data_IF_950935693035
#
_entry.id   IF_950935693035
#
_cell.length_a   1.000
_cell.length_b   1.000
_cell.length_c   1.000
_cell.angle_alpha   90.00
_cell.angle_beta   90.00
_cell.angle_gamma   90.00
#
_symmetry.space_group_name_H-M   'P 1'
#
loop_
_entity.id
_entity.type
_entity.pdbx_description
1 polymer ?
#
# COMPACT_ATOMS: atom_id res chain seq x y z
N UNK A 1 -17.52 -0.07 -14.26
CA UNK A 1 -16.00 -0.21 -13.65
C UNK A 1 -15.76 -0.69 -11.70
N UNK A 2 -17.66 -0.52 -11.16
CA UNK A 2 -17.36 -0.12 -9.49
C UNK A 2 -16.95 -1.43 -9.01
N UNK A 3 -17.50 -2.86 -10.16
CA UNK A 3 -17.34 -4.10 -9.51
C UNK A 3 -15.38 -5.01 -8.87
N UNK A 4 -14.46 -4.69 -10.12
CA UNK A 4 -13.57 -5.22 -10.10
C UNK A 4 -12.44 -4.42 -8.85
N UNK A 5 -12.80 -3.24 -8.98
CA UNK A 5 -12.15 -1.69 -8.09
C UNK A 5 -12.57 -2.48 -6.85
N UNK A 6 -13.77 -3.06 -6.39
CA UNK A 6 -14.22 -3.23 -4.91
C UNK A 6 -13.51 -4.52 -4.88
N UNK A 7 -13.16 -5.62 -5.32
CA UNK A 7 -12.65 -6.75 -4.99
C UNK A 7 -11.25 -6.91 -4.92
N UNK A 8 -10.86 -5.81 -5.32
CA UNK A 8 -9.26 -5.60 -4.91
C UNK A 8 -8.79 -4.70 -3.86
N UNK A 9 -9.99 -3.87 -3.72
CA UNK A 9 -9.75 -3.02 -2.27
C UNK A 9 -10.04 -3.82 -1.26
N UNK A 10 -10.75 -4.86 -1.38
CA UNK A 10 -11.33 -6.22 -0.41
C UNK A 10 -9.92 -7.02 0.11
N UNK A 11 -9.47 -7.45 -1.20
CA UNK A 11 -7.89 -8.25 -0.90
C UNK A 11 -7.02 -7.45 -0.10
N UNK A 12 -6.83 -6.42 -0.85
CA UNK A 12 -5.73 -5.38 -0.12
C UNK A 12 -6.13 -4.84 1.14
N UNK A 13 -7.63 -4.78 1.29
CA UNK A 13 -7.94 -5.29 2.98
C UNK A 13 -7.56 -5.66 4.18
N UNK A 14 -7.76 -7.46 3.06
CA UNK A 14 -7.69 -8.45 3.81
C UNK A 14 -5.91 -8.57 4.31
N UNK A 15 -5.31 -8.42 3.23
CA UNK A 15 -4.10 -8.32 3.14
C UNK A 15 -3.15 -7.44 4.79
N UNK A 16 -3.82 -6.11 4.30
CA UNK A 16 -3.58 -4.76 6.01
C UNK A 16 -3.73 -5.53 6.80
N UNK A 17 -4.77 -6.18 7.04
CA UNK A 17 -5.79 -6.54 8.41
C UNK A 17 -4.38 -7.47 8.91
N UNK A 18 -3.76 -8.47 8.04
CA UNK A 18 -2.96 -9.65 8.29
C UNK A 18 -1.72 -8.84 8.54
N UNK A 19 -1.02 -8.07 7.79
CA UNK A 19 -0.06 -7.56 8.64
C UNK A 19 -0.05 -6.60 9.81
N UNK A 20 -0.96 -5.76 9.74
CA UNK A 20 -1.48 -5.69 10.93
C UNK A 20 -1.49 -6.34 12.07
N UNK A 21 -1.19 -7.71 12.24
CA UNK A 21 -0.96 -8.20 13.00
C UNK A 21 0.82 -8.88 13.30
N UNK A 22 1.67 -8.71 12.68
CA UNK A 22 2.59 -8.42 12.35
C UNK A 22 3.84 -7.23 13.03
N UNK A 23 3.15 -6.13 12.35
CA UNK A 23 3.60 -4.66 12.39
C UNK A 23 2.28 -3.75 12.54
N UNK A 24 1.92 -2.53 13.73
CA UNK A 24 1.03 -1.67 13.37
C UNK A 24 1.11 -0.78 12.03
N UNK A 25 -0.33 -0.76 11.37
CA UNK A 25 -0.46 -0.46 10.06
C UNK A 25 -1.30 1.21 9.99
N UNK A 26 -0.86 2.00 10.54
CA UNK A 26 -1.21 3.49 10.99
C UNK A 26 -2.09 3.83 9.34
N UNK A 27 -2.19 3.59 8.00
CA UNK A 27 -2.64 4.13 6.96
C UNK A 27 -1.92 2.94 5.50
N UNK A 28 -3.10 2.89 4.71
CA UNK A 28 -2.80 1.41 3.80
C UNK A 28 -3.06 2.88 2.58
N UNK A 29 -2.67 3.36 1.28
CA UNK A 29 -3.47 3.63 0.23
C UNK A 29 -2.57 2.66 -1.04
N UNK A 30 -3.77 2.19 -1.97
CA UNK A 30 -3.33 2.14 -3.05
C UNK A 30 -3.03 3.06 -4.10
N UNK A 31 -2.01 3.14 -5.00
CA UNK A 31 -1.56 4.25 -5.56
C UNK A 31 -0.97 3.34 -7.12
N UNK A 32 -0.39 4.09 -7.99
CA UNK A 32 0.26 4.19 -9.31
C UNK A 32 -1.12 3.76 -10.54
N UNK A 33 -0.76 2.89 -11.32
CA UNK A 33 -1.58 2.39 -12.12
C UNK A 33 -2.83 2.37 -12.04
N UNK A 34 -2.81 1.59 -10.81
CA UNK A 34 -4.26 0.23 -10.27
C UNK A 34 -5.48 1.90 -10.50
N UNK A 35 -4.83 3.16 -10.09
CA UNK A 35 -5.89 3.98 -9.77
C UNK A 35 -6.55 4.69 -11.01
N UNK A 36 -5.33 4.67 -11.75
CA UNK A 36 -6.13 6.00 -13.09
C UNK A 36 -7.00 4.93 -14.28
N UNK A 37 -7.55 3.60 -13.71
CA UNK A 37 -8.56 2.95 -14.73
C UNK A 37 -8.18 2.92 -15.66
N UNK A 38 -7.09 2.19 -16.57
CA UNK A 38 -6.46 1.66 -17.00
C UNK A 38 -5.86 -0.15 -16.97
N UNK A 39 -6.86 -0.45 -16.19
CA UNK A 39 -6.07 -1.71 -15.24
C UNK A 39 -6.46 -2.70 -16.72
N UNK A 40 -5.43 -3.64 -17.34
CA UNK A 40 -5.07 -4.64 -17.66
C UNK A 40 -5.03 -6.14 -16.52
N UNK A 41 -5.09 -7.21 -17.09
CA UNK A 41 -5.73 -8.22 -16.42
C UNK A 41 -4.06 -8.84 -15.65
N UNK A 42 -2.78 -8.22 -15.86
CA UNK A 42 -1.31 -8.39 -15.69
C UNK A 42 -0.81 -7.24 -14.50
N UNK A 43 -1.76 -6.32 -14.30
CA UNK A 43 -1.00 -4.61 -13.78
C UNK A 43 -1.10 -5.04 -12.31
N UNK A 44 -0.01 -4.71 -11.76
CA UNK A 44 0.71 -4.53 -10.59
C UNK A 44 0.07 -3.71 -9.44
N UNK A 45 0.16 -3.58 -8.30
CA UNK A 45 -1.04 -3.31 -7.34
C UNK A 45 -0.10 -2.90 -6.48
N UNK A 46 0.38 -1.34 -6.86
CA UNK A 46 1.21 -0.61 -5.76
C UNK A 46 0.70 -0.03 -4.50
N UNK A 47 0.97 -0.50 -3.48
CA UNK A 47 0.39 0.11 -2.17
C UNK A 47 1.51 0.39 -1.29
N UNK A 48 1.44 1.72 -0.95
CA UNK A 48 1.85 2.35 0.24
C UNK A 48 1.63 1.85 1.53
N UNK A 49 2.24 1.92 2.42
CA UNK A 49 1.88 1.25 3.92
C UNK A 49 2.53 2.26 4.69
N UNK A 50 1.83 2.80 5.72
CA UNK A 50 2.51 4.13 6.40
C UNK A 50 2.46 3.37 7.93
N UNK A 51 3.25 3.11 8.66
CA UNK A 51 3.67 2.48 9.96
C UNK A 51 4.22 3.66 11.08
N UNK A 52 4.27 3.81 12.10
CA UNK A 52 5.16 4.16 13.14
C UNK A 52 6.36 3.64 13.64
N UNK A 53 6.25 2.52 13.57
CA UNK A 53 7.71 1.15 13.70
C UNK A 53 8.62 1.29 12.72
N UNK A 54 7.83 2.07 10.99
CA UNK A 54 9.37 2.08 10.24
C UNK A 54 9.50 3.72 10.21
N UNK A 55 11.37 3.25 9.96
CA UNK A 55 11.86 4.10 9.67
C UNK A 55 13.39 3.95 8.62
N UNK A 56 13.79 5.13 8.31
CA UNK A 56 15.16 4.43 7.51
C UNK A 56 15.92 3.19 7.24
N UNK A 57 15.87 2.91 9.14
CA UNK A 57 16.71 1.30 8.50
C UNK A 57 16.09 0.49 8.72
N UNK A 58 14.93 0.35 8.72
CA UNK A 58 13.85 -0.41 8.57
C UNK A 58 13.14 -1.10 7.19
N UNK A 59 12.48 0.32 6.74
CA UNK A 59 11.45 0.27 5.78
C UNK A 59 12.16 -0.29 4.76
N UNK A 60 13.09 -1.02 4.55
CA UNK A 60 13.16 -1.99 3.33
C UNK A 60 13.09 -3.31 3.73
N UNK A 61 13.62 -3.67 4.78
CA UNK A 61 13.55 -4.97 5.14
C UNK A 61 11.81 -5.38 6.13
N UNK A 62 11.15 -4.04 6.01
CA UNK A 62 9.94 -4.53 6.66
C UNK A 62 8.99 -4.46 5.04
N UNK A 63 9.63 -3.70 4.02
CA UNK A 63 8.76 -3.75 2.36
C UNK A 63 8.85 -4.86 1.35
N UNK A 64 10.34 -5.88 2.11
CA UNK A 64 10.54 -7.10 1.38
C UNK A 64 9.62 -8.41 2.09
N UNK A 65 9.62 -8.33 4.01
CA UNK A 65 8.97 -9.26 4.41
C UNK A 65 7.48 -8.80 4.08
N UNK A 66 6.95 -7.79 3.98
CA UNK A 66 5.75 -7.63 3.16
C UNK A 66 5.48 -8.14 2.18
N UNK A 67 5.95 -8.09 1.07
CA UNK A 67 6.56 -8.64 -0.19
C UNK A 67 6.46 -10.07 -0.18
N UNK A 68 7.00 -10.48 1.34
CA UNK A 68 7.03 -12.14 1.36
C UNK A 68 5.66 -12.83 1.74
N UNK A 69 4.88 -11.90 2.77
CA UNK A 69 3.48 -12.03 3.02
C UNK A 69 2.86 -12.03 1.91
N UNK A 70 2.70 -11.09 0.94
CA UNK A 70 1.74 -10.85 -0.25
C UNK A 70 1.54 -12.38 -1.17
N UNK A 71 2.74 -13.11 -0.95
CA UNK A 71 2.65 -14.41 -1.81
C UNK A 71 1.34 -15.09 -2.80
N UNK A 72 0.62 -15.24 -0.89
CA UNK A 72 -0.51 -16.19 -0.93
C UNK A 72 -1.55 -15.77 -1.49
N UNK A 73 -1.95 -14.64 -1.59
CA UNK A 73 -3.13 -13.69 -2.15
C UNK A 73 -3.29 -14.38 -3.94
N UNK A 74 -2.07 -14.74 -4.44
CA UNK A 74 -2.17 -14.61 -6.34
C UNK A 74 -2.40 -13.23 -6.82
N UNK A 75 -1.97 -12.33 -6.51
CA UNK A 75 -2.07 -10.88 -6.64
C UNK A 75 -0.69 -10.73 -6.69
N UNK A 76 -0.31 -9.40 -7.73
CA UNK A 76 1.08 -9.02 -8.00
C UNK A 76 1.00 -7.54 -7.15
N UNK A 77 1.01 -7.72 -5.86
CA UNK A 77 1.38 -6.75 -4.97
C UNK A 77 2.69 -6.47 -4.53
N UNK A 78 2.81 -5.24 -4.70
CA UNK A 78 4.41 -4.56 -4.75
C UNK A 78 4.15 -3.28 -3.50
N UNK A 79 3.77 -3.74 -2.21
CA UNK A 79 4.10 -2.89 -0.86
C UNK A 79 5.68 -2.20 -0.92
N UNK A 80 5.30 -0.60 -0.73
CA UNK A 80 5.87 0.53 -0.13
C UNK A 80 5.78 0.39 1.20
N UNK A 81 6.32 0.11 2.12
CA UNK A 81 7.15 0.79 3.47
C UNK A 81 7.26 2.54 3.43
N UNK A 82 6.39 3.38 4.20
CA UNK A 82 7.05 4.38 4.70
C UNK A 82 6.70 4.99 6.21
N UNK A 83 7.56 5.38 6.94
CA UNK A 83 7.30 6.11 8.12
C UNK A 83 5.91 6.80 8.43
N UNK A 84 5.51 6.13 9.25
CA UNK A 84 4.11 7.56 9.27
C UNK A 84 4.41 9.16 9.02
N UNK A 85 5.27 9.62 9.58
CA UNK A 85 5.67 10.79 9.37
C UNK A 85 5.64 11.25 7.58
N UNK A 86 6.16 10.67 7.01
CA UNK A 86 5.99 10.77 5.77
C UNK A 86 4.26 11.42 5.13
N UNK A 87 3.51 10.29 6.06
CA UNK A 87 2.08 11.02 5.49
C UNK A 87 1.47 11.83 5.88
N UNK A 88 1.74 11.98 7.28
CA UNK A 88 1.71 13.39 8.46
C UNK A 88 2.08 14.83 7.80
N UNK A 89 3.56 14.19 7.20
CA UNK A 89 4.15 15.75 6.43
C UNK A 89 3.78 16.14 5.28
N UNK A 90 4.49 16.99 4.68
CA UNK A 90 4.22 17.27 3.03
C UNK A 90 5.99 17.41 2.74
N UNK A 91 6.34 17.21 3.49
CA UNK A 91 8.37 16.82 3.17
C UNK A 91 8.33 15.64 2.39
N UNK A 92 7.71 14.91 2.04
CA UNK A 92 8.00 13.94 1.25
C UNK A 92 7.01 14.02 -0.13
N UNK A 93 7.78 14.25 -1.09
CA UNK A 93 7.20 15.24 -2.60
C UNK A 93 6.71 14.07 -3.13
N UNK A 94 7.07 12.83 -3.37
CA UNK A 94 6.48 11.51 -3.84
C UNK A 94 5.33 11.03 -3.09
N UNK A 95 5.24 11.19 -1.70
CA UNK A 95 4.16 10.70 -0.79
C UNK A 95 2.93 11.49 -1.32
N UNK A 96 3.16 12.69 -1.01
CA UNK A 96 2.20 13.91 -1.40
C UNK A 96 1.45 13.72 -2.95
N UNK A 97 2.29 14.15 -3.96
CA UNK A 97 1.96 14.15 -5.03
C UNK A 97 1.10 13.12 -5.38
N UNK A 98 2.00 11.69 -5.50
CA UNK A 98 1.60 10.64 -5.87
C UNK A 98 0.34 9.60 -5.01
N UNK A 99 0.95 9.82 -3.85
CA UNK A 99 -0.06 8.73 -3.18
C UNK A 99 -0.86 9.24 -2.51
N UNK A 100 -0.47 10.39 -1.59
CA UNK A 100 -2.05 11.22 -1.18
C UNK A 100 -3.22 11.59 -2.27
N UNK A 101 -2.52 12.55 -2.87
CA UNK A 101 -3.66 13.24 -4.36
C UNK A 101 -3.89 12.23 -5.15
N UNK A 102 -3.19 11.11 -5.86
CA UNK A 102 -3.82 10.39 -6.50
C UNK A 102 -4.52 8.81 -5.88
N UNK A 103 -3.82 8.49 -5.13
CA UNK A 103 -4.10 7.11 -4.47
C UNK A 103 -5.67 6.88 -3.58
N UNK A 104 -5.90 6.25 -3.62
CA UNK A 104 -7.09 5.16 -2.96
C UNK A 104 -6.67 4.91 -1.23
N UNK A 105 -7.41 5.40 -0.72
CA UNK A 105 -7.37 4.89 1.02
C UNK A 105 -7.82 3.85 1.04
N UNK A 106 -7.42 3.01 2.00
CA UNK A 106 -8.13 1.10 1.97
C UNK A 106 -7.74 1.34 3.30
N UNK A 107 -7.38 1.41 4.19
CA UNK A 107 -7.09 1.61 5.73
C UNK A 107 -6.42 3.20 6.06
N UNK A 108 -7.36 3.57 7.37
CA UNK A 108 -6.93 4.94 8.02
C UNK A 108 -7.91 4.79 8.72
#
# INVERSE_FOLDING_TARGET
>A
MAQAETAIVSRVREFLRRLNQICPIETGVLFGSCTTGRRGKDSDIDLAIFSREANERNRLALTALFLKESAYLKLDIQPLVFPYEDYISENNEFVTTEIKNKGILVLG
#
